data_IF_324413964532
#
_entry.id   IF_324413964532
#
_cell.length_a   1.000
_cell.length_b   1.000
_cell.length_c   1.000
_cell.angle_alpha   90.00
_cell.angle_beta   90.00
_cell.angle_gamma   90.00
#
_symmetry.space_group_name_H-M   'P 1'
#
loop_
_entity.id
_entity.type
_entity.pdbx_description
1 polymer ?
#
# COMPACT_ATOMS: atom_id res chain seq x y z
N UNK A 1 -22.02 22.12 87.61
CA UNK A 1 -21.55 20.62 86.04
C UNK A 1 -21.08 21.54 85.21
N UNK A 2 -19.48 20.94 84.62
CA UNK A 2 -19.05 20.45 83.40
C UNK A 2 -19.87 21.29 82.03
N UNK A 3 -19.21 22.15 80.86
CA UNK A 3 -17.71 22.00 80.58
C UNK A 3 -17.35 22.12 79.03
N UNK A 4 -16.71 23.13 78.88
CA UNK A 4 -15.92 23.06 77.90
C UNK A 4 -16.44 23.62 76.40
N UNK A 5 -15.51 24.95 75.71
CA UNK A 5 -14.89 24.92 74.72
C UNK A 5 -15.10 23.73 73.31
N UNK A 6 -15.14 24.53 72.56
CA UNK A 6 -14.65 23.93 70.53
C UNK A 6 -15.59 24.25 70.13
N UNK A 7 -14.73 25.17 68.79
CA UNK A 7 -13.97 25.45 67.89
C UNK A 7 -14.31 24.38 66.82
N UNK A 8 -14.65 23.82 65.91
CA UNK A 8 -14.46 23.34 64.40
C UNK A 8 -15.35 23.76 63.57
N UNK A 9 -15.52 24.56 62.82
CA UNK A 9 -14.24 24.29 61.31
C UNK A 9 -15.67 23.59 60.32
N UNK A 10 -16.22 24.63 59.28
CA UNK A 10 -17.76 24.23 58.20
C UNK A 10 -16.32 23.55 57.36
N UNK A 11 -16.65 22.38 57.10
CA UNK A 11 -15.87 21.68 55.80
C UNK A 11 -17.00 21.73 54.64
N UNK A 12 -16.69 22.24 53.94
CA UNK A 12 -17.80 22.19 52.63
C UNK A 12 -16.44 21.28 51.74
N UNK A 13 -17.63 19.87 51.74
CA UNK A 13 -16.69 19.04 51.04
C UNK A 13 -17.42 19.01 49.38
N UNK A 14 -16.05 20.27 48.63
CA UNK A 14 -16.55 20.01 47.33
C UNK A 14 -16.04 18.49 46.81
N UNK A 15 -16.98 17.83 46.06
CA UNK A 15 -16.83 16.87 45.16
C UNK A 15 -16.29 17.07 43.85
N UNK A 16 -14.70 17.54 43.73
CA UNK A 16 -14.00 17.33 42.26
C UNK A 16 -14.00 15.94 42.14
N UNK A 17 -15.06 16.20 40.88
CA UNK A 17 -15.29 15.15 39.77
C UNK A 17 -13.61 15.44 38.79
N UNK A 18 -13.33 15.04 39.82
CA UNK A 18 -11.73 14.79 38.65
C UNK A 18 -12.04 13.70 37.61
N UNK A 19 -12.38 14.51 36.39
CA UNK A 19 -12.27 13.27 35.42
C UNK A 19 -10.71 13.06 35.27
N UNK A 20 -10.13 11.75 35.64
CA UNK A 20 -9.15 11.30 34.76
C UNK A 20 -9.29 11.18 34.04
N UNK A 21 -9.09 11.83 32.47
CA UNK A 21 -9.11 11.44 31.74
C UNK A 21 -7.81 9.97 31.59
N UNK A 22 -8.35 8.87 31.22
CA UNK A 22 -7.67 8.05 31.01
C UNK A 22 -6.72 8.10 30.09
N UNK A 23 -5.47 7.98 30.18
CA UNK A 23 -4.60 8.20 29.20
C UNK A 23 -4.75 7.05 28.42
N UNK A 24 -5.15 7.35 27.23
CA UNK A 24 -5.29 6.44 25.94
C UNK A 24 -4.36 6.30 25.76
N UNK A 25 -3.87 4.57 26.15
CA UNK A 25 -2.40 4.38 25.59
C UNK A 25 -2.28 3.81 23.70
N UNK A 26 -1.22 5.21 23.64
CA UNK A 26 -1.37 4.89 22.10
C UNK A 26 -0.98 3.63 21.53
N UNK A 27 -2.24 3.49 20.69
CA UNK A 27 -1.65 2.15 20.17
C UNK A 27 -0.42 1.90 19.25
N UNK A 28 0.35 0.55 19.17
CA UNK A 28 1.24 0.66 18.87
C UNK A 28 1.03 0.89 17.06
N UNK A 29 1.84 1.86 16.47
CA UNK A 29 2.15 2.03 15.17
C UNK A 29 1.90 0.59 14.26
N UNK A 30 1.73 0.55 13.51
CA UNK A 30 1.38 -0.55 12.29
C UNK A 30 3.08 -0.36 11.67
N UNK A 31 2.99 -2.19 11.75
CA UNK A 31 3.97 -2.16 11.24
C UNK A 31 4.11 -3.63 10.45
N UNK A 32 4.21 -4.19 8.94
CA UNK A 32 4.03 -4.95 8.21
C UNK A 32 5.19 -5.86 8.58
N UNK A 33 5.41 -6.80 9.47
CA UNK A 33 6.11 -7.95 9.97
C UNK A 33 6.66 -8.88 8.95
N UNK A 34 6.14 -9.15 7.80
CA UNK A 34 6.07 -9.61 6.36
C UNK A 34 6.82 -9.32 5.32
N UNK A 35 7.03 -7.59 5.52
CA UNK A 35 7.39 -7.00 4.67
C UNK A 35 9.05 -6.68 4.50
N UNK A 36 9.31 -6.87 3.38
CA UNK A 36 10.73 -6.69 3.23
C UNK A 36 11.29 -5.44 3.40
N UNK A 37 12.25 -5.65 4.27
CA UNK A 37 12.79 -4.00 4.29
C UNK A 37 14.10 -3.73 4.15
N UNK A 38 14.67 -4.68 2.88
CA UNK A 38 16.23 -4.11 2.36
C UNK A 38 15.39 -4.81 0.42
N UNK A 39 15.56 -4.63 -0.67
CA UNK A 39 15.65 -5.02 -1.74
C UNK A 39 15.65 -6.51 -2.05
N UNK A 40 15.13 -6.65 -3.27
CA UNK A 40 15.27 -8.80 -3.28
C UNK A 40 16.26 -8.76 -4.30
N UNK A 41 15.81 -7.56 -5.83
CA UNK A 41 16.28 -8.09 -6.39
C UNK A 41 18.18 -7.97 -6.64
N UNK A 42 18.49 -8.84 -7.18
CA UNK A 42 19.93 -8.81 -7.26
C UNK A 42 20.53 -7.99 -8.34
N UNK A 43 22.10 -7.00 -8.44
CA UNK A 43 22.64 -6.25 -8.97
C UNK A 43 22.69 -6.55 -10.16
N UNK A 44 22.85 -7.83 -10.61
CA UNK A 44 23.28 -8.26 -11.91
C UNK A 44 22.18 -8.24 -12.49
N UNK A 45 20.58 -7.93 -12.63
CA UNK A 45 19.47 -8.44 -12.95
C UNK A 45 18.75 -6.42 -13.22
N UNK A 46 20.08 -5.26 -12.48
CA UNK A 46 19.16 -4.64 -12.54
C UNK A 46 18.45 -4.10 -13.94
N UNK A 47 19.48 -4.05 -14.78
CA UNK A 47 19.85 -3.94 -16.60
C UNK A 47 19.39 -4.36 -17.63
N UNK A 48 18.10 -5.49 -16.90
CA UNK A 48 17.88 -6.50 -17.65
C UNK A 48 16.30 -7.03 -17.35
N UNK A 49 15.62 -7.74 -18.08
CA UNK A 49 14.05 -8.27 -17.46
C UNK A 49 13.90 -9.05 -16.68
N UNK A 50 15.10 -9.93 -16.17
CA UNK A 50 15.31 -10.87 -14.87
C UNK A 50 15.31 -9.91 -13.70
N UNK A 51 14.38 -10.58 -12.86
CA UNK A 51 14.56 -9.89 -11.64
C UNK A 51 13.07 -9.73 -10.69
N UNK A 52 13.16 -8.60 -10.02
CA UNK A 52 11.68 -8.83 -9.37
C UNK A 52 10.54 -7.39 -9.99
N UNK A 53 9.50 -7.55 -9.48
CA UNK A 53 8.74 -6.63 -9.49
C UNK A 53 7.32 -6.79 -8.88
N UNK A 54 7.20 -5.20 -8.52
CA UNK A 54 6.05 -5.68 -7.27
C UNK A 54 4.97 -4.43 -7.93
N UNK A 55 3.63 -4.59 -7.36
CA UNK A 55 2.71 -3.60 -7.62
C UNK A 55 1.79 -3.67 -7.33
N UNK A 56 1.10 -3.24 -7.14
CA UNK A 56 -0.86 -2.76 -6.15
C UNK A 56 -1.36 -3.18 -7.74
N UNK A 57 -2.81 -3.37 -7.03
CA UNK A 57 -3.78 -3.72 -7.88
C UNK A 57 -5.14 -2.91 -7.62
N UNK A 58 -6.10 -2.45 -7.91
CA UNK A 58 -7.33 -1.73 -7.60
C UNK A 58 -8.41 -2.15 -9.01
N UNK A 59 -9.35 -2.14 -7.97
CA UNK A 59 -10.69 -2.80 -8.62
C UNK A 59 -10.97 -3.73 -7.31
N UNK A 60 -10.65 -4.57 -7.20
CA UNK A 60 -10.03 -4.84 -5.51
C UNK A 60 -9.26 -4.62 -4.93
N UNK A 61 -8.70 -5.08 -3.70
CA UNK A 61 -7.57 -4.30 -3.62
C UNK A 61 -6.76 -5.31 -3.40
N UNK A 62 -4.91 -4.75 -3.31
CA UNK A 62 -4.32 -5.98 -2.82
C UNK A 62 -2.90 -5.53 -3.83
N UNK A 63 -1.89 -6.69 -3.86
CA UNK A 63 -0.54 -6.59 -4.65
C UNK A 63 -0.19 -7.35 -5.15
N UNK A 64 0.88 -7.70 -6.00
CA UNK A 64 1.31 -8.69 -6.94
C UNK A 64 3.14 -8.17 -7.00
N UNK A 65 3.51 -9.52 -6.94
CA UNK A 65 5.22 -9.38 -7.47
C UNK A 65 5.38 -10.51 -8.01
N UNK A 66 6.14 -10.58 -9.39
CA UNK A 66 6.89 -11.09 -9.96
C UNK A 66 8.24 -11.52 -9.87
N UNK A 67 8.49 -13.01 -9.83
CA UNK A 67 10.56 -12.71 -9.63
C UNK A 67 10.48 -13.87 -11.23
N UNK A 68 10.93 -13.00 -11.71
CA UNK A 68 11.69 -13.39 -13.69
C UNK A 68 12.73 -13.85 -12.93
N UNK A 69 13.23 -14.92 -13.05
CA UNK A 69 14.85 -16.03 -12.51
C UNK A 69 15.32 -14.78 -11.88
N UNK A 70 14.88 -14.30 -10.87
CA UNK A 70 16.02 -13.23 -9.85
C UNK A 70 17.32 -14.02 -9.42
N UNK A 71 16.40 -15.46 -8.85
CA UNK A 71 18.11 -16.28 -8.76
C UNK A 71 17.24 -17.50 -9.67
N UNK A 72 18.82 -17.82 -10.03
CA UNK A 72 18.53 -19.10 -11.00
C UNK A 72 17.58 -19.12 -11.72
N UNK A 73 16.48 -20.10 -12.40
CA UNK A 73 15.73 -20.22 -13.38
C UNK A 73 14.35 -20.14 -12.93
N UNK A 74 13.86 -19.56 -11.51
CA UNK A 74 12.59 -20.17 -11.06
C UNK A 74 11.89 -18.29 -11.72
N UNK A 75 10.56 -18.57 -12.12
CA UNK A 75 9.95 -18.25 -12.80
C UNK A 75 8.41 -18.17 -11.75
N UNK A 76 7.94 -16.70 -11.37
CA UNK A 76 6.52 -16.91 -10.24
C UNK A 76 6.22 -15.83 -9.90
N UNK A 77 4.82 -15.61 -10.07
CA UNK A 77 4.32 -13.94 -9.71
C UNK A 77 3.14 -14.84 -8.24
N UNK A 78 3.22 -13.99 -7.00
CA UNK A 78 2.21 -14.03 -6.22
C UNK A 78 0.99 -12.72 -5.95
N UNK A 79 -0.04 -13.13 -6.28
CA UNK A 79 -1.17 -12.08 -6.37
C UNK A 79 -1.80 -12.75 -4.78
N UNK A 80 -2.15 -11.33 -4.18
CA UNK A 80 -2.92 -10.88 -2.94
C UNK A 80 -3.96 -9.93 -3.12
N UNK A 81 -5.06 -10.69 -3.21
CA UNK A 81 -6.54 -9.73 -3.35
C UNK A 81 -7.15 -10.05 -2.55
N UNK A 82 -7.54 -9.25 -1.74
CA UNK A 82 -8.78 -9.16 -0.81
C UNK A 82 -8.20 -9.40 0.76
N UNK A 83 -6.84 -9.67 0.68
CA UNK A 83 -6.23 -10.80 1.63
C UNK A 83 -6.10 -12.30 1.74
N UNK A 84 -6.63 -12.80 0.30
CA UNK A 84 -6.43 -14.09 -0.58
C UNK A 84 -4.91 -13.93 -1.00
N UNK A 85 -4.43 -15.27 -0.97
CA UNK A 85 -2.86 -14.96 -1.83
C UNK A 85 -3.53 -16.23 -2.89
N UNK A 86 -2.76 -16.14 -4.24
CA UNK A 86 -3.39 -17.04 -5.18
C UNK A 86 -1.14 -16.90 -5.86
N UNK A 87 -0.59 -18.33 -5.62
CA UNK A 87 0.76 -18.46 -6.24
C UNK A 87 0.58 -18.83 -6.97
N UNK A 88 0.87 -17.76 -8.75
CA UNK A 88 1.02 -18.23 -9.90
C UNK A 88 2.30 -18.68 -10.54
N UNK A 89 2.58 -19.42 -11.56
CA UNK A 89 3.20 -20.09 -12.28
C UNK A 89 3.37 -19.55 -13.60
N UNK A 90 4.76 -19.66 -14.55
CA UNK A 90 4.61 -20.05 -15.99
C UNK A 90 5.12 -20.99 -16.36
N UNK A 91 5.07 -21.39 -17.53
CA UNK A 91 5.94 -22.24 -18.30
C UNK A 91 6.60 -21.49 -19.12
N UNK A 92 6.67 -20.22 -19.73
CA UNK A 92 7.76 -19.83 -20.56
C UNK A 92 8.78 -19.55 -20.16
N UNK A 93 10.13 -19.70 -20.42
CA UNK A 93 11.72 -19.37 -19.96
C UNK A 93 11.91 -18.54 -20.58
N UNK A 94 12.70 -18.30 -19.63
CA UNK A 94 12.83 -16.56 -19.74
C UNK A 94 14.36 -16.97 -20.79
N UNK A 95 14.49 -15.84 -22.01
CA UNK A 95 16.03 -15.58 -22.86
C UNK A 95 16.42 -14.77 -22.97
N UNK A 96 17.92 -14.66 -22.94
CA UNK A 96 18.56 -13.23 -23.05
C UNK A 96 18.67 -12.17 -23.96
N UNK A 97 18.63 -10.74 -23.40
CA UNK A 97 18.13 -10.24 -24.79
C UNK A 97 16.78 -10.03 -25.49
N UNK A 98 16.27 -10.86 -24.83
CA UNK A 98 14.49 -10.48 -25.74
C UNK A 98 13.92 -10.05 -24.56
N UNK A 99 12.37 -9.02 -25.10
CA UNK A 99 11.11 -9.16 -24.32
C UNK A 99 10.44 -10.62 -23.97
N UNK A 100 10.57 -9.99 -22.40
CA UNK A 100 9.46 -11.25 -21.62
C UNK A 100 8.02 -11.05 -21.77
N UNK A 101 7.20 -11.85 -21.85
CA UNK A 101 5.72 -12.03 -21.94
C UNK A 101 5.67 -13.35 -21.47
N UNK A 102 4.54 -13.24 -20.83
CA UNK A 102 4.00 -14.81 -20.02
C UNK A 102 3.12 -14.78 -19.15
N UNK A 103 1.54 -15.83 -19.93
CA UNK A 103 0.68 -15.87 -18.90
C UNK A 103 0.94 -16.44 -17.55
N UNK A 104 0.66 -15.98 -16.38
CA UNK A 104 0.94 -16.78 -14.96
C UNK A 104 -0.01 -16.87 -14.95
N UNK A 105 -0.40 -18.39 -14.45
CA UNK A 105 -1.64 -18.91 -13.80
C UNK A 105 -1.74 -19.39 -12.34
N UNK A 106 -2.41 -20.04 -11.71
CA UNK A 106 -3.06 -20.24 -10.55
C UNK A 106 -4.34 -20.17 -10.33
N UNK A 107 -4.50 -20.69 -9.03
CA UNK A 107 -5.74 -20.07 -8.53
C UNK A 107 -5.74 -18.77 -6.93
N UNK A 108 -6.92 -18.25 -6.79
CA UNK A 108 -7.39 -18.07 -6.10
C UNK A 108 -8.83 -18.23 -5.36
N UNK A 109 -7.94 -18.88 -4.00
CA UNK A 109 -9.51 -19.91 -3.40
C UNK A 109 -9.18 -20.82 -4.32
N UNK A 110 -10.66 -20.93 -5.01
CA UNK A 110 -11.08 -22.01 -5.65
C UNK A 110 -10.82 -21.96 -7.36
N UNK A 111 -11.07 -20.57 -7.85
CA UNK A 111 -11.44 -19.75 -8.63
C UNK A 111 -9.43 -19.78 -9.81
N UNK A 112 -9.87 -20.41 -10.47
CA UNK A 112 -8.56 -20.64 -12.16
C UNK A 112 -8.48 -18.69 -12.18
N UNK A 113 -6.85 -18.36 -12.16
CA UNK A 113 -6.28 -17.26 -12.21
C UNK A 113 -5.22 -17.27 -13.55
N UNK A 114 -5.10 -15.97 -14.43
CA UNK A 114 -4.42 -15.62 -15.15
C UNK A 114 -4.52 -14.40 -15.26
N UNK A 115 -2.81 -13.90 -14.84
CA UNK A 115 -2.40 -12.65 -15.20
C UNK A 115 -1.69 -12.59 -16.35
N UNK A 116 -1.14 -11.72 -17.67
CA UNK A 116 -0.45 -11.67 -18.45
C UNK A 116 0.71 -10.69 -18.11
N UNK A 117 1.85 -11.21 -17.84
CA UNK A 117 2.93 -9.63 -17.81
C UNK A 117 3.89 -9.53 -19.22
N UNK A 118 4.16 -8.57 -19.15
CA UNK A 118 5.09 -8.32 -20.16
C UNK A 118 5.98 -7.10 -19.94
N UNK A 119 7.00 -7.05 -20.52
CA UNK A 119 8.49 -6.16 -20.51
C UNK A 119 9.42 -6.63 -20.91
N UNK A 120 9.95 -5.03 -21.56
CA UNK A 120 10.92 -5.27 -22.07
C UNK A 120 12.16 -5.94 -22.09
N UNK A 121 13.50 -5.87 -22.58
CA UNK A 121 14.24 -6.42 -22.63
C UNK A 121 15.17 -5.97 -21.48
N UNK A 122 15.01 -4.50 -21.16
CA UNK A 122 15.74 -4.04 -20.24
C UNK A 122 15.08 -3.69 -18.80
N UNK A 123 14.23 -4.51 -18.91
CA UNK A 123 13.27 -4.47 -17.38
C UNK A 123 12.55 -2.97 -17.16
N UNK A 124 12.52 -2.15 -18.10
CA UNK A 124 11.98 -0.64 -17.71
C UNK A 124 10.33 -0.76 -18.00
N UNK A 125 10.01 -1.00 -18.60
CA UNK A 125 8.55 -1.21 -18.75
C UNK A 125 7.32 -1.96 -18.52
N UNK A 126 7.47 -2.75 -17.18
CA UNK A 126 6.37 -3.76 -16.76
C UNK A 126 5.04 -3.71 -16.92
N UNK A 127 4.31 -4.62 -17.39
CA UNK A 127 3.11 -3.88 -17.57
C UNK A 127 2.11 -5.22 -17.46
N UNK A 128 1.19 -5.41 -16.96
CA UNK A 128 -0.20 -6.46 -17.39
C UNK A 128 -0.96 -6.32 -18.42
N UNK A 129 -0.64 -6.87 -19.36
CA UNK A 129 -1.49 -6.43 -20.76
C UNK A 129 -2.59 -7.20 -20.65
N UNK A 130 -3.27 -8.50 -20.01
CA UNK A 130 -4.42 -9.15 -19.70
C UNK A 130 -4.57 -9.52 -18.31
N UNK A 131 -5.73 -9.79 -17.91
CA UNK A 131 -5.72 -10.77 -16.86
C UNK A 131 -7.08 -10.91 -16.86
N UNK A 132 -7.88 -12.12 -16.02
CA UNK A 132 -8.64 -13.23 -15.76
C UNK A 132 -8.67 -13.59 -14.37
N UNK A 133 -9.49 -12.73 -13.78
CA UNK A 133 -9.70 -12.73 -11.63
C UNK A 133 -11.23 -12.75 -11.60
N UNK A 134 -11.23 -14.23 -11.90
CA UNK A 134 -13.34 -14.51 -10.91
C UNK A 134 -13.73 -13.52 -9.93
N UNK A 135 -14.49 -13.12 -9.82
CA UNK A 135 -15.35 -12.14 -8.90
C UNK A 135 -14.50 -10.66 -8.89
N UNK A 136 -13.17 -10.54 -9.44
CA UNK A 136 -12.59 -9.11 -9.53
C UNK A 136 -12.36 -8.40 -10.91
N UNK A 137 -13.59 -7.92 -11.65
CA UNK A 137 -13.67 -7.31 -12.85
C UNK A 137 -13.14 -5.73 -12.86
N UNK A 138 -12.42 -5.27 -14.04
CA UNK A 138 -11.91 -4.04 -14.71
C UNK A 138 -11.16 -3.87 -13.34
N UNK A 139 -10.08 -4.99 -13.23
CA UNK A 139 -8.81 -4.68 -12.23
C UNK A 139 -7.68 -3.92 -13.08
N UNK A 140 -6.79 -2.64 -12.34
CA UNK A 140 -5.74 -2.10 -12.72
C UNK A 140 -4.69 -2.14 -12.15
N UNK A 141 -3.32 -2.09 -12.68
CA UNK A 141 -1.91 -2.82 -11.78
C UNK A 141 -1.04 -1.27 -12.29
N UNK A 142 -0.40 -1.24 -11.29
CA UNK A 142 0.33 -0.45 -11.63
C UNK A 142 1.50 -1.07 -10.83
N UNK A 143 2.53 -1.44 -12.02
CA UNK A 143 3.75 -2.24 -11.64
C UNK A 143 5.13 -1.72 -12.08
N UNK A 144 6.19 -1.90 -10.69
CA UNK A 144 7.16 -0.94 -10.95
C UNK A 144 8.31 -2.20 -10.62
N UNK A 145 9.84 -1.80 -11.29
CA UNK A 145 11.20 -2.80 -11.60
C UNK A 145 11.65 -2.57 -9.76
N UNK A 146 12.35 -3.44 -9.32
CA UNK A 146 12.46 -3.34 -7.90
C UNK A 146 13.95 -3.37 -8.66
N UNK A 147 15.21 -2.98 -8.45
CA UNK A 147 16.60 -2.92 -8.13
C UNK A 147 17.28 -2.95 -6.72
N UNK A 148 18.68 -3.52 -7.04
CA UNK A 148 19.08 -3.72 -5.55
C UNK A 148 19.57 -2.90 -5.03
N UNK A 149 19.16 -1.38 -5.25
CA UNK A 149 19.31 -0.45 -4.60
C UNK A 149 18.46 0.45 -4.37
N UNK A 150 17.09 -0.13 -4.47
CA UNK A 150 15.69 0.36 -5.13
C UNK A 150 14.84 -0.23 -3.87
N UNK A 151 14.80 -0.13 -2.93
CA UNK A 151 13.08 -1.22 -2.52
C UNK A 151 11.86 -0.75 -2.70
N UNK A 152 11.18 -1.33 -3.45
CA UNK A 152 9.74 -1.49 -4.06
C UNK A 152 8.80 -1.64 -2.85
N UNK A 153 7.94 -0.67 -2.03
CA UNK A 153 7.46 -0.91 -1.52
C UNK A 153 5.45 -0.75 -1.45
N UNK A 154 4.60 -1.56 -1.30
CA UNK A 154 3.41 -1.42 -1.73
C UNK A 154 2.18 -1.22 -0.76
N UNK A 155 1.45 -0.27 -0.64
CA UNK A 155 0.44 0.01 0.19
C UNK A 155 -0.73 -0.28 -0.10
N UNK A 156 -1.43 -0.62 0.97
CA UNK A 156 -3.53 -0.70 0.47
C UNK A 156 -3.71 0.23 1.51
N UNK A 157 -5.21 1.32 0.94
CA UNK A 157 -5.53 2.17 1.90
C UNK A 157 -6.81 2.36 1.55
N UNK A 158 -7.79 3.34 2.29
CA UNK A 158 -9.00 3.55 2.07
C UNK A 158 -9.07 5.16 2.46
N UNK A 159 -10.27 5.96 1.60
CA UNK A 159 -10.42 7.61 1.65
C UNK A 159 -11.71 7.54 1.88
N UNK A 160 -12.15 8.68 3.15
CA UNK A 160 -13.31 9.64 2.91
C UNK A 160 -13.26 11.17 2.84
N UNK A 161 -14.54 11.42 2.62
CA UNK A 161 -14.60 12.92 2.07
C UNK A 161 -15.75 13.55 3.01
N UNK A 162 -15.67 14.31 3.11
CA UNK A 162 -17.03 15.23 3.84
C UNK A 162 -18.16 15.04 2.93
N UNK A 163 -17.89 15.42 1.55
CA UNK A 163 -19.02 14.41 1.54
C UNK A 163 -19.24 12.90 1.24
N UNK A 164 -20.41 12.06 1.43
CA UNK A 164 -20.70 10.77 2.08
C UNK A 164 -20.08 9.88 0.85
N UNK A 165 -19.01 10.00 0.67
CA UNK A 165 -18.07 9.23 -0.52
C UNK A 165 -16.80 8.74 0.03
N UNK A 166 -16.90 7.16 -0.26
CA UNK A 166 -15.82 6.51 0.21
C UNK A 166 -14.87 5.84 -0.87
N UNK A 167 -13.45 5.43 -0.69
CA UNK A 167 -13.13 4.54 -1.62
C UNK A 167 -11.81 4.05 -1.23
N UNK A 168 -11.09 3.09 -1.99
CA UNK A 168 -9.78 2.99 -1.55
C UNK A 168 -9.01 3.41 -2.74
N UNK A 169 -7.43 3.16 -2.27
CA UNK A 169 -6.25 3.84 -3.15
C UNK A 169 -4.69 2.60 -2.80
N UNK A 170 -4.47 2.23 -3.89
CA UNK A 170 -3.38 1.86 -3.17
C UNK A 170 -2.28 2.20 -4.40
N UNK A 171 -0.85 2.20 -3.63
CA UNK A 171 0.19 3.05 -4.52
C UNK A 171 1.44 2.26 -3.93
N UNK A 172 2.45 2.32 -5.05
CA UNK A 172 4.06 1.70 -5.17
C UNK A 172 4.43 3.13 -5.22
N UNK A 173 6.05 2.49 -3.64
CA UNK A 173 6.49 3.75 -3.65
C UNK A 173 7.90 3.14 -3.59
N UNK A 174 8.68 4.28 -3.27
CA UNK A 174 10.01 4.11 -3.07
C UNK A 174 10.64 4.99 -2.24
N UNK A 175 11.35 5.13 -1.13
CA UNK A 175 11.85 6.04 -0.62
C UNK A 175 13.13 6.52 -0.91
N UNK A 176 13.90 5.48 -1.37
CA UNK A 176 15.29 5.99 -2.01
C UNK A 176 15.31 6.94 -3.47
N UNK A 177 13.81 6.81 -4.23
CA UNK A 177 14.22 7.75 -5.26
C UNK A 177 12.90 8.98 -5.26
N UNK A 178 12.45 8.68 -3.82
CA UNK A 178 11.50 9.50 -3.25
C UNK A 178 10.09 9.95 -4.47
N UNK A 179 9.55 8.66 -4.81
CA UNK A 179 8.35 8.49 -5.82
C UNK A 179 7.93 8.03 -5.07
N UNK A 180 5.85 8.07 -5.89
CA UNK A 180 4.86 7.02 -5.73
C UNK A 180 3.95 7.09 -6.81
N UNK A 181 3.81 6.12 -7.71
CA UNK A 181 2.77 6.00 -8.11
C UNK A 181 1.20 4.97 -7.78
N UNK A 182 -0.02 5.24 -7.80
CA UNK A 182 -1.25 4.19 -7.49
C UNK A 182 -1.77 4.91 -8.16
N UNK A 183 -2.94 4.12 -7.57
CA UNK A 183 -4.43 4.48 -8.16
C UNK A 183 -5.42 4.73 -7.01
N UNK A 184 -6.81 5.71 -7.01
CA UNK A 184 -7.86 5.45 -6.54
C UNK A 184 -8.69 4.70 -7.29
N UNK A 185 -10.12 4.77 -6.50
CA UNK A 185 -11.50 4.22 -6.91
C UNK A 185 -12.41 4.27 -6.10
N UNK A 186 -13.45 5.25 -6.26
CA UNK A 186 -14.43 4.84 -5.49
C UNK A 186 -15.38 4.26 -5.16
N UNK A 187 -16.14 3.68 -4.10
CA UNK A 187 -16.60 2.79 -3.85
C UNK A 187 -17.80 2.53 -4.80
N UNK A 188 -18.02 1.41 -5.35
CA UNK A 188 -19.38 1.32 -6.02
C UNK A 188 -19.29 1.61 -7.64
N UNK A 189 -17.60 1.93 -7.85
CA UNK A 189 -17.18 2.92 -9.17
C UNK A 189 -16.71 1.62 -10.14
N UNK A 190 -16.60 1.42 -11.66
CA UNK A 190 -15.45 0.67 -12.54
C UNK A 190 -14.30 1.32 -12.59
N UNK A 191 -14.64 2.79 -12.38
CA UNK A 191 -13.20 3.46 -13.28
C UNK A 191 -12.17 4.15 -11.66
N UNK A 192 -11.14 3.77 -12.43
CA UNK A 192 -10.12 4.20 -11.53
C UNK A 192 -9.18 5.65 -11.56
N UNK A 193 -8.77 6.45 -10.71
CA UNK A 193 -8.12 7.83 -11.41
C UNK A 193 -6.75 7.40 -10.88
N UNK A 194 -5.77 7.91 -11.31
CA UNK A 194 -4.52 7.25 -11.00
C UNK A 194 -4.07 8.35 -9.68
N UNK A 195 -2.56 8.21 -9.49
CA UNK A 195 -2.19 8.65 -8.26
C UNK A 195 -0.93 8.80 -8.53
N UNK A 196 -0.01 10.03 -8.71
CA UNK A 196 1.48 9.69 -8.33
C UNK A 196 1.89 11.18 -8.26
N UNK A 197 3.46 11.03 -7.14
CA UNK A 197 3.87 12.07 -7.18
C UNK A 197 5.02 11.98 -6.39
N UNK A 198 5.99 13.27 -5.28
CA UNK A 198 6.97 12.92 -4.39
C UNK A 198 6.70 12.75 -3.17
N UNK A 199 7.94 12.07 -2.56
CA UNK A 199 7.74 12.34 -1.15
C UNK A 199 8.69 13.25 -0.54
N UNK A 200 8.37 14.07 0.33
CA UNK A 200 9.44 15.25 0.43
C UNK A 200 9.73 15.39 1.78
N UNK A 201 10.84 15.73 2.56
CA UNK A 201 11.73 15.69 3.33
C UNK A 201 11.49 15.39 4.38
N UNK A 202 9.96 15.44 4.83
CA UNK A 202 9.26 15.28 6.13
C UNK A 202 8.32 14.08 6.30
N UNK A 203 8.51 13.11 4.54
CA UNK A 203 8.03 11.67 4.46
C UNK A 203 6.49 12.42 4.34
N UNK A 204 6.28 13.44 3.58
CA UNK A 204 4.75 13.80 2.87
C UNK A 204 4.80 13.18 1.42
N UNK A 205 3.91 12.46 1.25
CA UNK A 205 3.41 12.41 -0.25
C UNK A 205 3.20 13.76 -0.74
N UNK A 206 3.25 13.96 -2.00
CA UNK A 206 3.36 15.70 -2.54
C UNK A 206 2.61 15.05 -4.34
N UNK A 207 1.54 15.28 -4.05
CA UNK A 207 0.61 15.31 -5.72
C UNK A 207 -0.27 16.55 -5.84
N UNK A 208 0.57 17.21 -7.41
CA UNK A 208 0.81 18.43 -8.16
C UNK A 208 0.56 19.48 -6.99
N UNK A 209 2.09 19.51 -6.13
CA UNK A 209 1.96 20.28 -5.15
C UNK A 209 1.25 20.04 -3.76
N UNK A 210 0.26 19.53 -3.74
CA UNK A 210 -0.51 19.52 -2.08
C UNK A 210 -0.22 18.08 -1.72
N UNK A 211 0.10 18.29 -0.28
CA UNK A 211 0.42 17.10 0.57
C UNK A 211 -0.80 16.48 0.86
N UNK A 212 -1.09 15.11 0.74
CA UNK A 212 -2.13 14.59 0.26
C UNK A 212 -1.73 13.60 1.89
N UNK A 213 -0.63 13.18 2.21
CA UNK A 213 -0.63 11.84 3.33
C UNK A 213 0.46 11.80 3.69
N UNK A 214 1.13 11.69 4.88
CA UNK A 214 2.57 11.18 5.64
C UNK A 214 2.89 10.34 5.94
N UNK A 215 3.83 9.36 5.56
CA UNK A 215 4.56 8.13 5.54
C UNK A 215 5.20 8.10 6.89
N UNK A 216 4.66 7.29 7.42
CA UNK A 216 5.39 7.25 8.53
C UNK A 216 5.30 5.83 9.12
N UNK A 217 6.89 5.37 8.88
CA UNK A 217 6.88 3.96 9.13
C UNK A 217 5.90 2.92 7.91
N UNK A 218 4.85 2.17 8.12
CA UNK A 218 4.48 1.21 7.32
C UNK A 218 3.27 1.88 7.48
N UNK A 219 2.69 3.01 7.67
CA UNK A 219 1.16 3.85 7.69
C UNK A 219 1.44 4.82 6.99
N UNK A 220 0.33 5.14 6.10
CA UNK A 220 0.09 6.66 5.54
C UNK A 220 -0.71 6.94 6.08
N UNK A 221 -1.07 8.50 6.39
CA UNK A 221 -2.38 8.98 6.78
C UNK A 221 -2.21 9.95 6.62
N UNK A 222 -3.24 10.67 6.51
CA UNK A 222 -3.39 11.50 6.20
C UNK A 222 -4.80 12.83 5.81
N UNK A 223 -4.78 14.04 5.73
CA UNK A 223 -5.84 14.81 5.58
C UNK A 223 -6.07 15.68 4.88
N UNK A 224 -6.71 16.16 3.67
CA UNK A 224 -6.42 17.57 2.88
C UNK A 224 -7.53 18.07 1.82
N UNK A 225 -7.28 19.02 1.25
CA UNK A 225 -8.81 19.49 0.77
C UNK A 225 -8.65 19.51 -0.66
N UNK A 226 -9.36 18.26 -1.12
CA UNK A 226 -9.53 18.27 -2.82
C UNK A 226 -9.66 20.24 -3.77
N UNK A 227 -9.33 19.58 -5.19
CA UNK A 227 -9.86 20.74 -5.43
C UNK A 227 -11.53 21.40 -5.70
N UNK A 228 -12.54 20.24 -5.25
CA UNK A 228 -14.12 21.00 -4.88
C UNK A 228 -13.88 21.42 -3.44
N UNK A 229 -12.95 21.38 -2.13
CA UNK A 229 -13.11 22.27 -1.25
C UNK A 229 -13.50 21.41 -0.57
N UNK A 230 -13.44 19.95 -0.44
CA UNK A 230 -13.88 18.67 0.40
C UNK A 230 -12.57 18.28 1.10
N UNK A 231 -12.58 18.05 2.10
CA UNK A 231 -11.79 17.26 3.45
C UNK A 231 -11.99 16.00 2.50
N UNK A 232 -10.82 15.62 2.40
CA UNK A 232 -10.39 13.70 2.19
C UNK A 232 -9.16 13.59 3.36
N UNK A 233 -10.06 12.34 3.63
CA UNK A 233 -9.07 11.91 4.88
C UNK A 233 -8.64 10.55 4.24
N UNK A 234 -7.44 10.60 4.46
CA UNK A 234 -6.95 8.81 4.03
C UNK A 234 -5.75 8.36 5.08
N UNK A 235 -6.26 6.45 4.83
CA UNK A 235 -5.36 5.86 5.42
C UNK A 235 -4.76 4.57 5.14
N UNK A 236 -3.72 4.37 5.14
CA UNK A 236 -3.37 2.88 4.47
C UNK A 236 -2.12 2.63 5.24
N UNK A 237 -1.99 1.10 4.61
CA UNK A 237 -1.37 0.40 5.18
C UNK A 237 -0.05 -0.10 4.02
N UNK A 238 1.40 -0.71 4.70
CA UNK A 238 2.01 -1.17 3.57
C UNK A 238 1.67 -2.69 3.30
N UNK A 239 1.97 -3.51 2.78
CA UNK A 239 1.19 -4.56 2.50
C UNK A 239 2.48 -5.72 1.94
N UNK A 240 3.28 -4.93 1.22
CA UNK A 240 4.27 -5.76 0.67
C UNK A 240 5.78 -4.55 0.36
#
# INVERSE_FOLDING_TARGET
MKKSIYFMALIAVLCTLSCKKKSQEKEPAYTCSTCMTTPEALAANDATNKGIYKGVVIGSTGTIKFNIANTGTTITAILVLDGVTANLTSTVAWTAGQAYTSAFTGKLGTADVSITFSVDATGTTPVISTSSIPGHPNTSFNLIKETSTNLIECFEGTYSTTKPETGTFNIVLSRTLRKFKGSSRTTGSTTSNPISGTIDSNNNLVEDGNIICLLSGDELNGSFTDNDGKKVTVKGKRTF
#
